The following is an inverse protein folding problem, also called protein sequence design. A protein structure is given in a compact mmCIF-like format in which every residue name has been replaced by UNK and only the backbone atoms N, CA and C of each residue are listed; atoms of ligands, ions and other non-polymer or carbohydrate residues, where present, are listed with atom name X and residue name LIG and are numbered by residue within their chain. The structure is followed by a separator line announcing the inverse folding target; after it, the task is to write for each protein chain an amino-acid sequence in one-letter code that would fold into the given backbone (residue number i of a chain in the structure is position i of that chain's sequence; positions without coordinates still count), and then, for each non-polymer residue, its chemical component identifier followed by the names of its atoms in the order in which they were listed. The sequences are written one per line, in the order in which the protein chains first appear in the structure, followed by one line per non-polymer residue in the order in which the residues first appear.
data_IF_447190432768
#
_entry.id   IF_447190432768
#
_cell.length_a   1.000
_cell.length_b   1.000
_cell.length_c   1.000
_cell.angle_alpha   90.00
_cell.angle_beta   90.00
_cell.angle_gamma   90.00
#
_symmetry.space_group_name_H-M   'P 1'
#
loop_
_entity.id
_entity.type
_entity.pdbx_description
1 polymer ?
#
# COMPACT_ATOMS: atom_id res chain seq x y z
N UNK A 1 -8.06 0.69 -6.80
CA UNK A 1 -7.94 1.27 -5.65
C UNK A 1 -8.66 0.32 -4.39
N UNK A 2 -9.37 -0.13 -4.10
CA UNK A 2 -9.91 -1.12 -3.44
C UNK A 2 -9.23 -2.36 -2.83
N UNK A 3 -8.07 -2.97 -3.87
CA UNK A 3 -7.16 -3.99 -3.82
C UNK A 3 -6.12 -4.01 -2.76
N UNK A 4 -5.80 -1.99 -2.68
CA UNK A 4 -4.87 -1.71 -1.75
C UNK A 4 -5.57 -1.27 -0.28
N UNK A 5 -7.00 -0.77 -0.28
CA UNK A 5 -7.48 -0.30 0.87
C UNK A 5 -7.46 -1.86 1.70
N UNK A 6 -7.92 -2.72 1.11
CA UNK A 6 -8.62 -4.14 1.86
C UNK A 6 -7.23 -4.71 2.02
N UNK A 7 -5.93 -4.22 1.81
CA UNK A 7 -4.68 -4.67 2.50
C UNK A 7 -4.59 -4.57 3.80
N UNK A 8 -5.44 -3.44 3.99
CA UNK A 8 -5.16 -3.29 6.10
C UNK A 8 -3.75 -2.76 6.03
N UNK A 9 -3.20 -3.08 7.42
CA UNK A 9 -1.85 -2.71 8.17
C UNK A 9 -0.57 -3.71 7.25
N UNK A 10 -1.11 -4.51 6.81
CA UNK A 10 0.16 -5.36 6.03
C UNK A 10 0.40 -4.86 4.89
N UNK A 11 -0.40 -3.80 4.42
CA UNK A 11 -0.10 -3.54 2.85
C UNK A 11 -0.03 -4.54 1.73
N UNK A 12 -0.27 -3.85 0.43
CA UNK A 12 0.12 -4.84 -0.59
C UNK A 12 1.24 -4.81 -0.98
N UNK A 13 1.76 -5.60 -2.29
CA UNK A 13 3.24 -5.94 -1.94
C UNK A 13 3.23 -5.09 -3.90
N UNK A 14 3.80 -4.68 -3.99
CA UNK A 14 4.15 -4.31 -5.71
C UNK A 14 4.17 -5.28 -6.59
N UNK A 15 4.91 -6.37 -6.26
CA UNK A 15 4.59 -7.80 -7.31
C UNK A 15 3.67 -7.78 -7.52
N UNK A 16 2.44 -8.29 -6.59
CA UNK A 16 0.88 -8.83 -6.88
C UNK A 16 0.02 -7.90 -7.20
N UNK A 17 0.22 -6.30 -6.87
CA UNK A 17 -0.53 -5.07 -7.63
C UNK A 17 -0.12 -5.36 -9.68
N UNK A 18 1.57 -5.88 -10.03
CA UNK A 18 2.13 -5.46 -11.06
C UNK A 18 1.35 -7.10 -11.85
N UNK A 19 1.06 -8.18 -10.87
CA UNK A 19 0.30 -9.30 -11.74
C UNK A 19 -1.15 -8.82 -11.90
N UNK A 20 -1.51 -8.08 -11.49
CA UNK A 20 -2.80 -8.03 -11.60
C UNK A 20 -3.15 -6.83 -12.67
N UNK A 21 -2.56 -5.79 -12.79
CA UNK A 21 -2.75 -4.50 -13.53
C UNK A 21 -1.12 -4.26 -14.78
N UNK A 22 -0.55 -5.55 -14.62
CA UNK A 22 -0.13 -5.36 -16.01
C UNK A 22 1.44 -4.28 -15.73
N UNK A 23 1.58 -3.94 -17.36
CA UNK A 23 2.22 -2.42 -17.62
C UNK A 23 2.31 -1.24 -17.22
N UNK A 24 0.75 -1.15 -16.60
CA UNK A 24 0.08 -0.32 -16.37
C UNK A 24 0.18 0.32 -14.69
N UNK A 25 0.26 -0.40 -14.11
CA UNK A 25 0.86 -0.75 -12.51
C UNK A 25 1.73 0.92 -12.31
N UNK A 26 2.97 0.71 -13.08
CA UNK A 26 3.55 1.60 -12.14
C UNK A 26 3.47 3.16 -12.59
N UNK A 27 2.60 3.09 -13.87
CA UNK A 27 2.03 4.79 -14.00
C UNK A 27 0.65 4.64 -12.71
N UNK A 28 0.32 3.99 -12.59
CA UNK A 28 -1.27 4.25 -11.64
C UNK A 28 -0.47 4.54 -10.37
N UNK A 29 0.36 3.24 -9.87
CA UNK A 29 1.26 3.88 -8.76
C UNK A 29 1.59 5.28 -8.55
N UNK A 30 2.53 5.35 -9.48
CA UNK A 30 2.86 7.25 -9.38
C UNK A 30 2.29 8.30 -9.43
N UNK A 31 0.72 7.96 -10.42
CA UNK A 31 -0.07 9.07 -10.34
C UNK A 31 -0.96 9.21 -8.77
N UNK A 32 -1.51 7.67 -8.29
CA UNK A 32 -1.53 7.82 -6.63
C UNK A 32 -0.97 8.35 -5.75
N UNK A 33 0.67 8.33 -5.74
CA UNK A 33 1.57 8.52 -5.03
C UNK A 33 1.93 10.08 -5.03
N UNK A 34 2.17 10.76 -6.43
CA UNK A 34 1.39 11.86 -6.86
C UNK A 34 0.61 13.03 -6.32
N UNK A 35 -0.69 12.05 -6.16
CA UNK A 35 -2.05 12.69 -5.14
C UNK A 35 -1.76 12.21 -3.82
N UNK A 36 -0.96 11.82 -3.33
CA UNK A 36 -0.60 11.40 -1.84
C UNK A 36 -1.64 10.41 -1.32
N UNK A 37 -2.08 9.87 -2.25
CA UNK A 37 -3.51 8.74 -1.97
C UNK A 37 -2.90 7.36 -1.36
N UNK A 38 -2.05 6.96 -1.90
CA UNK A 38 -1.02 5.60 -1.40
C UNK A 38 0.60 6.18 -1.04
N UNK A 39 0.73 5.35 -0.05
CA UNK A 39 2.31 5.36 0.45
C UNK A 39 3.10 4.09 0.33
N UNK A 40 4.02 4.39 -0.66
CA UNK A 40 5.64 2.94 -0.69
C UNK A 40 6.37 3.04 -0.24
N UNK A 41 7.18 2.00 0.47
CA UNK A 41 7.76 1.41 1.40
C UNK A 41 8.46 0.37 0.95
N UNK A 42 10.00 0.40 1.21
CA UNK A 42 10.69 -1.00 1.26
C UNK A 42 10.88 -1.69 2.58
N UNK A 43 10.12 -2.60 2.27
CA UNK A 43 9.87 -4.13 3.05
C UNK A 43 10.95 -5.18 2.71
N UNK A 44 12.43 -5.03 3.73
CA UNK A 44 13.47 -6.13 3.04
C UNK A 44 13.45 -5.95 1.95
N UNK A 45 12.89 -6.49 0.92
CA UNK A 45 13.26 -7.32 -0.09
C UNK A 45 12.09 -6.36 -1.74
N UNK A 46 10.82 -6.40 -0.56
CA UNK A 46 9.98 -6.05 -1.93
C UNK A 46 9.18 -4.90 -1.10
N UNK A 47 9.13 -3.98 -2.10
CA UNK A 47 8.00 -2.43 -1.82
C UNK A 47 6.37 -2.87 -2.09
N UNK A 48 6.29 -2.51 -0.54
CA UNK A 48 4.43 -2.72 0.13
C UNK A 48 4.11 -1.22 -0.73
N UNK A 49 2.30 -1.25 -0.44
CA UNK A 49 2.13 0.43 -0.76
C UNK A 49 0.87 -0.31 0.38
N UNK A 50 0.62 0.69 0.69
CA UNK A 50 -0.64 1.30 1.53
C UNK A 50 -1.73 2.73 1.17
N UNK A 51 -2.78 2.20 1.47
CA UNK A 51 -3.42 3.47 1.46
C UNK A 51 -3.10 4.44 2.60
N UNK A 52 -3.53 5.95 1.98
CA UNK A 52 -3.17 6.80 3.40
C UNK A 52 -3.57 6.25 4.73
N UNK A 53 -4.74 5.97 4.57
CA UNK A 53 -5.42 5.30 6.00
C UNK A 53 -4.51 4.27 6.59
N UNK A 54 -4.68 3.73 6.12
CA UNK A 54 -3.80 2.22 5.92
C UNK A 54 -2.71 2.20 6.89
N UNK A 55 -1.55 3.58 6.01
CA UNK A 55 -0.48 3.70 6.14
C UNK A 55 -0.42 4.64 7.79
N UNK A 56 -0.72 5.08 8.05
CA UNK A 56 -1.22 6.09 9.46
C UNK A 56 -1.81 4.67 10.48
N UNK A 57 -2.25 3.96 10.10
CA UNK A 57 -2.95 2.65 11.07
C UNK A 57 -1.11 2.04 11.01
N UNK A 58 -0.67 1.58 10.17
CA UNK A 58 0.35 0.70 10.36
C UNK A 58 1.75 1.47 10.87
N UNK A 59 1.62 2.84 10.68
CA UNK A 59 2.63 3.98 11.46
C UNK A 59 2.78 3.86 13.13
N UNK A 60 1.36 3.89 13.48
CA UNK A 60 0.21 4.62 14.38
C UNK A 60 0.38 3.22 15.57
N UNK A 61 0.75 2.12 15.13
CA UNK A 61 0.51 0.73 15.76
C UNK A 61 -1.06 0.59 16.59
N UNK A 62 -1.87 1.13 16.27
CA UNK A 62 -3.18 0.98 16.34
C UNK A 62 -3.98 -0.34 16.40
N UNK A 63 -3.09 -1.47 16.10
CA UNK A 63 -3.47 -3.00 16.36
C UNK A 63 -2.93 -3.71 17.28
N UNK A 64 -2.32 -2.97 18.22
CA UNK A 64 -1.90 -4.39 18.95
C UNK A 64 -2.46 -3.39 20.47
N UNK A 65 -3.64 -2.73 20.29
CA UNK A 65 -4.59 -2.77 22.14
C UNK A 65 -5.98 -3.41 21.89
N UNK A 66 -6.16 -4.60 22.16
CA UNK A 66 -7.76 -5.18 22.65
C UNK A 66 -7.44 -4.28 24.13
N UNK A 67 -8.60 -3.44 24.40
CA UNK A 67 -8.79 -3.43 25.65
C UNK A 67 -9.56 -4.78 26.12
#
# INVERSE_FOLDING_TARGET
MQRIESAGVDGIKKVALKKIYGKECDNMLERLKKKEQIFIEKKGVTYCIWSKENYIHYLTGIWHKPI
#
